data_IF_294393968619
#
_entry.id   IF_294393968619
#
_cell.length_a   1.000
_cell.length_b   1.000
_cell.length_c   1.000
_cell.angle_alpha   90.00
_cell.angle_beta   90.00
_cell.angle_gamma   90.00
#
_symmetry.space_group_name_H-M   'P 1'
#
loop_
_entity.id
_entity.type
_entity.pdbx_description
1 polymer ?
#
# COMPACT_ATOMS: atom_id res chain seq x y z
N UNK A 1 -24.05 -59.75 -28.52
CA UNK A 1 -23.21 -58.12 -28.93
C UNK A 1 -24.04 -57.35 -28.64
N UNK A 2 -24.86 -57.00 -27.35
CA UNK A 2 -26.05 -56.06 -26.88
C UNK A 2 -25.48 -54.25 -27.10
N UNK A 3 -26.03 -54.17 -27.78
CA UNK A 3 -25.64 -52.52 -27.66
C UNK A 3 -25.68 -51.50 -26.17
N UNK A 4 -25.15 -50.78 -25.66
CA UNK A 4 -25.35 -49.88 -24.61
C UNK A 4 -24.36 -48.54 -24.91
N UNK A 5 -25.31 -47.09 -25.18
CA UNK A 5 -25.03 -45.99 -25.22
C UNK A 5 -24.71 -45.04 -24.04
N UNK A 6 -23.31 -45.15 -24.06
CA UNK A 6 -22.70 -44.33 -22.95
C UNK A 6 -23.62 -42.66 -22.60
N UNK A 7 -24.16 -41.86 -21.42
CA UNK A 7 -24.97 -41.22 -21.20
C UNK A 7 -23.78 -39.41 -21.27
N UNK A 8 -24.02 -39.09 -22.20
CA UNK A 8 -23.87 -37.39 -22.49
C UNK A 8 -24.55 -37.10 -20.67
N UNK A 9 -23.39 -36.58 -20.15
CA UNK A 9 -23.74 -35.90 -19.06
C UNK A 9 -22.90 -34.64 -19.02
N UNK A 10 -23.04 -33.68 -19.29
CA UNK A 10 -22.56 -32.32 -18.88
C UNK A 10 -22.94 -31.85 -17.56
N UNK A 11 -21.49 -31.72 -16.55
CA UNK A 11 -21.97 -31.17 -15.76
C UNK A 11 -21.17 -30.21 -15.01
N UNK A 12 -22.00 -29.02 -15.75
CA UNK A 12 -21.11 -27.66 -15.43
C UNK A 12 -20.51 -27.18 -14.16
N UNK A 13 -18.96 -27.57 -14.32
CA UNK A 13 -18.03 -26.24 -13.16
C UNK A 13 -17.91 -25.13 -14.34
N UNK A 14 -18.83 -24.45 -13.93
CA UNK A 14 -19.10 -22.99 -14.43
C UNK A 14 -18.73 -21.75 -13.25
N UNK A 15 -17.34 -21.78 -13.41
CA UNK A 15 -16.71 -20.05 -12.99
C UNK A 15 -16.92 -19.63 -11.33
N UNK A 16 -16.28 -19.15 -10.75
CA UNK A 16 -16.20 -18.28 -9.70
C UNK A 16 -14.44 -18.55 -9.25
N UNK A 17 -13.61 -17.96 -9.57
CA UNK A 17 -13.16 -16.46 -10.26
C UNK A 17 -13.07 -16.21 -9.26
N UNK A 18 -11.90 -15.61 -8.73
CA UNK A 18 -11.26 -15.17 -7.50
C UNK A 18 -11.68 -14.09 -6.16
N UNK A 19 -11.22 -14.78 -5.04
CA UNK A 19 -11.10 -13.75 -4.10
C UNK A 19 -10.25 -12.64 -4.37
N UNK A 20 -10.34 -11.80 -4.84
CA UNK A 20 -9.35 -10.26 -4.41
C UNK A 20 -10.57 -9.61 -3.46
N UNK A 21 -10.20 -9.64 -2.07
CA UNK A 21 -11.11 -9.35 -0.69
C UNK A 21 -10.06 -8.93 0.40
N UNK A 22 -8.90 -7.76 -0.11
CA UNK A 22 -8.59 -7.26 0.50
C UNK A 22 -9.61 -5.76 0.44
N UNK A 23 -10.29 -5.05 0.64
CA UNK A 23 -10.60 -3.56 0.75
C UNK A 23 -9.71 -2.76 1.83
N UNK A 24 -9.01 -1.70 1.32
CA UNK A 24 -8.55 -1.09 1.57
C UNK A 24 -9.54 -0.27 2.28
N UNK A 25 -9.84 -0.13 4.07
CA UNK A 25 -10.68 1.35 4.41
C UNK A 25 -10.34 2.47 3.91
N UNK A 26 -10.41 2.99 2.90
CA UNK A 26 -9.91 4.23 3.42
C UNK A 26 -10.92 5.08 3.92
N UNK A 27 -10.62 5.12 5.30
CA UNK A 27 -11.02 5.65 6.24
C UNK A 27 -10.68 7.23 5.91
N UNK A 28 -12.27 8.14 5.84
CA UNK A 28 -12.32 9.36 5.72
C UNK A 28 -10.96 10.33 6.58
N UNK A 29 -10.09 10.95 5.16
CA UNK A 29 -9.16 12.36 5.50
C UNK A 29 -10.45 13.24 5.76
N UNK A 30 -10.29 13.32 6.91
CA UNK A 30 -10.85 14.76 7.55
C UNK A 30 -10.01 14.72 9.30
N UNK A 31 -9.18 15.20 9.51
CA UNK A 31 -8.91 15.47 11.19
C UNK A 31 -7.25 16.42 10.65
N UNK A 32 -7.50 17.13 10.20
CA UNK A 32 -6.16 18.60 10.47
C UNK A 32 -6.13 18.42 11.58
N UNK A 33 -5.21 17.66 13.02
CA UNK A 33 -5.06 17.79 13.85
C UNK A 33 -3.61 17.17 14.54
N UNK A 34 -2.68 18.02 14.03
CA UNK A 34 -1.40 17.95 15.34
C UNK A 34 -0.17 17.78 14.04
N UNK A 35 0.81 18.81 14.40
CA UNK A 35 2.14 18.79 13.62
C UNK A 35 2.93 17.90 14.48
N UNK A 36 2.71 16.82 14.94
CA UNK A 36 3.51 15.59 15.40
C UNK A 36 4.04 14.58 14.68
N UNK A 37 2.90 14.04 14.09
CA UNK A 37 3.83 12.63 13.10
C UNK A 37 3.91 12.74 11.61
N UNK A 38 5.59 12.27 11.71
CA UNK A 38 6.10 12.60 10.01
C UNK A 38 5.49 11.56 9.33
N UNK A 39 4.21 10.21 10.09
CA UNK A 39 2.94 10.03 9.23
C UNK A 39 1.93 10.81 8.34
N UNK A 40 1.69 11.56 9.25
CA UNK A 40 0.69 12.56 8.86
C UNK A 40 1.64 14.04 7.94
N UNK A 41 2.52 13.89 8.12
CA UNK A 41 3.17 14.98 7.21
C UNK A 41 2.85 14.03 5.62
N UNK A 42 3.90 12.92 5.87
CA UNK A 42 4.09 12.07 4.54
C UNK A 42 2.85 11.79 3.89
N UNK A 43 1.69 11.07 4.58
CA UNK A 43 0.83 10.57 4.11
C UNK A 43 -0.64 11.55 3.29
N UNK A 44 -0.18 13.10 3.52
CA UNK A 44 -0.87 13.77 2.55
C UNK A 44 0.08 14.12 1.14
N UNK A 45 0.96 13.74 1.55
CA UNK A 45 2.14 13.70 -0.20
C UNK A 45 2.03 12.69 -0.61
N UNK A 46 1.78 10.93 0.07
CA UNK A 46 1.64 10.10 -0.94
C UNK A 46 1.37 9.01 0.17
N UNK A 47 0.27 8.20 -0.85
CA UNK A 47 0.11 6.87 -0.18
C UNK A 47 0.69 5.56 0.53
N UNK A 48 0.38 5.98 2.05
CA UNK A 48 1.25 5.19 2.62
C UNK A 48 0.24 3.83 3.22
N UNK A 49 0.98 2.89 2.87
CA UNK A 49 0.34 1.51 3.36
C UNK A 49 0.78 1.15 4.68
N UNK A 50 0.19 0.91 5.82
CA UNK A 50 0.52 0.48 7.05
C UNK A 50 0.91 -1.08 6.60
N UNK A 51 2.67 -1.51 6.83
CA UNK A 51 2.86 -2.85 6.71
C UNK A 51 3.39 -3.46 7.80
N UNK A 52 2.78 -3.70 8.75
CA UNK A 52 3.09 -4.66 10.39
C UNK A 52 2.51 -3.49 11.28
N UNK A 53 2.85 -3.85 12.51
CA UNK A 53 2.48 -2.82 13.56
C UNK A 53 3.27 -1.44 13.74
N UNK A 54 4.32 -1.50 13.47
CA UNK A 54 5.07 0.28 13.48
C UNK A 54 5.85 0.62 12.28
N UNK A 55 5.72 0.24 10.88
CA UNK A 55 5.88 0.73 10.14
C UNK A 55 5.14 0.79 8.74
N UNK A 56 5.13 1.93 7.96
CA UNK A 56 4.04 2.33 6.81
C UNK A 56 5.58 2.15 5.97
N UNK A 57 5.17 1.51 4.42
CA UNK A 57 5.18 1.49 3.32
C UNK A 57 4.55 2.32 1.90
N UNK A 58 5.60 3.07 1.57
CA UNK A 58 4.51 4.12 0.11
C UNK A 58 5.58 4.02 -1.16
N UNK A 59 4.99 4.45 -1.86
CA UNK A 59 5.60 5.05 -3.00
C UNK A 59 6.76 6.03 -2.35
N UNK A 60 7.74 6.56 -3.16
CA UNK A 60 8.61 7.74 -2.71
C UNK A 60 8.28 8.85 -3.64
N UNK A 61 7.58 10.25 -3.38
CA UNK A 61 7.35 11.20 -4.16
C UNK A 61 8.60 12.21 -4.86
N UNK A 62 9.96 11.61 -4.19
CA UNK A 62 11.31 12.32 -4.43
C UNK A 62 11.83 11.38 -5.40
N UNK A 63 11.48 10.25 -5.88
CA UNK A 63 12.17 9.07 -6.81
C UNK A 63 10.76 8.69 -8.08
N UNK A 64 11.07 8.86 -9.27
CA UNK A 64 9.86 8.46 -9.93
C UNK A 64 10.09 7.14 -10.44
N UNK A 65 10.92 6.24 -9.50
CA UNK A 65 10.81 4.84 -9.50
C UNK A 65 10.00 4.81 -9.11
N UNK A 66 9.05 3.51 -9.80
CA UNK A 66 8.02 2.48 -9.59
C UNK A 66 7.83 1.82 -8.83
N UNK A 67 9.26 1.53 -7.92
CA UNK A 67 9.07 0.55 -7.06
C UNK A 67 8.98 1.26 -5.39
N UNK A 68 7.39 1.21 -5.01
CA UNK A 68 7.37 1.23 -3.62
C UNK A 68 8.20 1.12 -2.59
N UNK A 69 9.65 1.50 -1.75
CA UNK A 69 10.27 0.94 -1.28
C UNK A 69 10.71 2.31 -0.37
N UNK A 70 9.92 3.06 0.24
CA UNK A 70 9.84 3.99 1.32
C UNK A 70 9.18 3.52 2.61
N UNK A 71 9.48 3.70 3.73
CA UNK A 71 9.66 2.61 4.70
C UNK A 71 9.18 4.30 5.80
N UNK A 72 8.61 4.22 6.54
CA UNK A 72 8.01 5.47 7.66
C UNK A 72 8.01 4.77 8.56
N UNK A 73 8.82 4.88 9.59
CA UNK A 73 8.95 4.80 10.94
C UNK A 73 8.12 5.56 12.05
N UNK A 74 6.72 5.56 12.58
CA UNK A 74 5.93 6.31 13.52
C UNK A 74 7.10 6.70 14.66
N UNK A 75 7.32 5.55 15.06
CA UNK A 75 7.91 5.20 16.29
C UNK A 75 9.25 6.22 16.35
N UNK A 76 9.93 5.99 15.58
CA UNK A 76 10.98 7.31 15.30
C UNK A 76 11.25 8.51 14.87
N UNK A 77 10.27 8.94 14.48
CA UNK A 77 9.76 10.07 13.75
C UNK A 77 10.85 9.88 12.61
N UNK A 78 10.87 8.82 11.54
CA UNK A 78 12.15 8.54 10.95
C UNK A 78 11.32 7.84 8.99
N UNK A 79 11.97 8.68 8.44
CA UNK A 79 12.21 7.98 6.65
C UNK A 79 13.26 7.35 6.27
N UNK A 80 12.73 6.50 5.64
CA UNK A 80 14.21 6.00 4.83
C UNK A 80 13.79 5.57 3.33
N UNK A 81 13.76 5.87 2.37
CA UNK A 81 13.59 5.30 1.09
C UNK A 81 14.77 4.12 0.43
N UNK A 82 14.52 3.03 0.36
CA UNK A 82 15.66 2.15 -0.18
C UNK A 82 15.90 2.19 -1.54
N UNK A 83 14.89 2.93 -2.54
CA UNK A 83 15.50 3.16 -3.79
C UNK A 83 16.37 4.73 -3.90
N UNK A 84 16.24 5.80 -3.75
CA UNK A 84 16.96 6.81 -3.41
C UNK A 84 18.10 7.08 -2.47
N UNK A 85 17.68 6.22 -1.41
CA UNK A 85 18.83 6.23 -0.69
C UNK A 85 18.38 7.89 0.35
N UNK A 86 17.31 8.26 0.43
CA UNK A 86 17.16 9.30 0.86
C UNK A 86 16.53 8.81 2.26
N UNK A 87 16.87 9.38 3.21
CA UNK A 87 16.24 9.69 4.79
C UNK A 87 16.64 10.16 5.47
N UNK A 88 15.87 10.48 7.04
CA UNK A 88 15.84 11.55 7.43
C UNK A 88 14.40 11.52 8.37
N UNK A 89 14.27 12.79 9.27
CA UNK A 89 13.12 12.66 9.85
C UNK A 89 12.26 13.70 9.88
N UNK A 90 10.85 14.09 9.83
CA UNK A 90 9.91 14.83 9.25
C UNK A 90 10.32 15.67 8.81
N UNK A 91 11.12 16.93 9.41
CA UNK A 91 11.55 18.42 9.30
C UNK A 91 12.48 18.28 7.55
N UNK A 92 13.57 16.99 7.54
CA UNK A 92 14.06 16.87 6.54
C UNK A 92 13.15 16.39 5.36
N UNK A 93 12.10 15.47 5.35
CA UNK A 93 10.88 15.63 4.53
C UNK A 93 10.22 17.01 4.05
N UNK A 94 9.63 17.56 5.14
CA UNK A 94 8.70 18.48 4.90
C UNK A 94 9.83 19.34 3.89
N UNK A 95 10.92 19.92 4.54
CA UNK A 95 11.96 20.91 3.65
C UNK A 95 12.15 20.28 2.71
N UNK A 96 11.95 19.43 2.04
CA UNK A 96 12.13 18.72 0.34
C UNK A 96 10.81 18.77 -0.11
N UNK A 97 9.74 18.63 0.76
CA UNK A 97 8.85 18.50 -0.70
C UNK A 97 7.86 20.09 -0.70
N UNK A 98 8.72 21.13 0.36
CA UNK A 98 7.82 22.44 0.22
C UNK A 98 8.60 23.12 -1.07
N UNK A 99 9.59 22.66 -2.14
CA UNK A 99 9.88 23.34 -2.82
C UNK A 99 9.29 22.78 -4.35
#
# INVERSE_FOLDING_TARGET
MTADPMPTNGRRLSRRGKFTGVPVPTATGSAFGEPGDIVEVVGRHVALAPHGDHQLRGDCPFCGSTAPAFIVRPDHGTFHCLSCGEGGNAARFAAAIDR
#
